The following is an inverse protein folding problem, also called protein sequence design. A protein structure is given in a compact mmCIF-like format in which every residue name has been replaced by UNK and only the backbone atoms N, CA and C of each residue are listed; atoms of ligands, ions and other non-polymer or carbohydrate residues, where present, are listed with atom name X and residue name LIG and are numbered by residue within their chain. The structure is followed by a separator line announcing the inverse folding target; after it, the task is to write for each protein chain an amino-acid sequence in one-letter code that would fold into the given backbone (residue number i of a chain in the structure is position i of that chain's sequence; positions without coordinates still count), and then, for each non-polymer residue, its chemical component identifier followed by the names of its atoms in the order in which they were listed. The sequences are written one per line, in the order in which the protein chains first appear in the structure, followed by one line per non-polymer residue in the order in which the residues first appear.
data_IF_814456734944
#
_entry.id   IF_814456734944
#
_cell.length_a   1.000
_cell.length_b   1.000
_cell.length_c   1.000
_cell.angle_alpha   90.00
_cell.angle_beta   90.00
_cell.angle_gamma   90.00
#
_symmetry.space_group_name_H-M   'P 1'
#
loop_
_entity.id
_entity.type
_entity.pdbx_description
1 polymer ?
#
# COMPACT_ATOMS: atom_id res chain seq x y z
N UNK A 1 -5.35 -27.54 37.83
CA UNK A 1 -5.58 -26.45 37.58
C UNK A 1 -5.91 -25.64 36.66
N UNK A 2 -7.43 -25.93 36.20
CA UNK A 2 -7.46 -25.42 34.99
C UNK A 2 -7.65 -23.65 34.63
N UNK A 3 -6.76 -23.51 34.02
CA UNK A 3 -6.07 -22.14 33.29
C UNK A 3 -7.13 -22.21 32.35
N UNK A 4 -8.35 -22.57 31.87
CA UNK A 4 -9.05 -21.71 30.51
C UNK A 4 -9.42 -20.48 30.55
N UNK A 5 -8.38 -19.40 30.59
CA UNK A 5 -8.33 -18.60 30.03
C UNK A 5 -8.38 -18.40 28.83
N UNK A 6 -9.88 -17.83 28.40
CA UNK A 6 -10.19 -17.72 27.03
C UNK A 6 -9.29 -16.66 26.25
N UNK A 7 -9.03 -17.35 25.11
CA UNK A 7 -7.99 -16.36 24.35
C UNK A 7 -8.21 -15.43 24.06
N UNK A 8 -7.90 -14.32 23.94
CA UNK A 8 -8.56 -12.98 23.55
C UNK A 8 -8.64 -12.77 21.95
N UNK A 9 -9.31 -12.72 21.30
CA UNK A 9 -9.90 -12.74 20.02
C UNK A 9 -9.73 -11.42 19.20
N UNK A 10 -9.64 -11.74 18.14
CA UNK A 10 -9.01 -10.19 17.40
C UNK A 10 -9.78 -10.22 16.09
N UNK A 11 -11.23 -10.20 15.87
CA UNK A 11 -11.52 -9.92 14.02
C UNK A 11 -10.96 -8.71 13.90
N UNK A 12 -10.27 -9.44 12.66
CA UNK A 12 -9.28 -8.41 11.73
C UNK A 12 -10.49 -7.63 10.83
N UNK A 13 -11.23 -8.13 9.99
CA UNK A 13 -11.85 -7.05 9.69
C UNK A 13 -12.66 -6.01 9.88
N UNK A 14 -13.16 -6.15 11.02
CA UNK A 14 -13.61 -5.03 12.05
C UNK A 14 -12.95 -3.33 12.21
N UNK A 15 -11.29 -4.39 12.02
CA UNK A 15 -10.29 -3.15 12.25
C UNK A 15 -9.51 -2.58 10.43
N UNK A 16 -10.16 -3.41 9.68
CA UNK A 16 -9.17 -3.59 8.79
C UNK A 16 -8.74 -2.16 8.46
N UNK A 17 -7.37 -1.66 7.74
CA UNK A 17 -7.31 -0.83 6.76
C UNK A 17 -6.49 -1.43 5.64
N UNK A 18 -6.41 -0.63 4.63
CA UNK A 18 -5.74 -0.93 3.43
C UNK A 18 -4.33 -0.79 3.89
N UNK A 19 -3.46 -1.76 2.99
CA UNK A 19 -1.49 -1.83 3.93
C UNK A 19 -1.20 -0.30 2.52
N UNK A 20 -1.76 -0.33 1.69
CA UNK A 20 -0.71 0.63 1.05
C UNK A 20 -2.01 1.78 -0.06
N UNK A 21 -1.64 2.78 0.55
CA UNK A 21 -2.17 4.51 -0.64
C UNK A 21 -1.14 4.44 -1.32
N UNK A 22 -1.85 5.30 -2.29
CA UNK A 22 -1.13 5.50 -3.30
C UNK A 22 -1.64 6.96 -4.09
N UNK A 23 -0.20 7.90 -4.40
CA UNK A 23 -0.50 9.06 -4.94
C UNK A 23 0.18 8.84 -6.54
N UNK A 24 -0.67 9.28 -6.65
CA UNK A 24 -0.05 8.94 -8.94
C UNK A 24 -0.29 11.00 -9.25
N UNK A 25 0.84 11.50 -9.55
CA UNK A 25 0.95 13.11 -10.20
C UNK A 25 1.32 12.50 -11.20
N UNK A 26 1.29 13.96 -12.08
CA UNK A 26 1.55 14.21 -13.78
C UNK A 26 2.54 14.47 -13.82
N UNK A 27 3.59 14.35 -13.53
CA UNK A 27 4.93 14.96 -13.94
C UNK A 27 5.34 15.73 -15.10
N UNK A 28 5.04 15.20 -16.02
CA UNK A 28 5.39 15.18 -17.72
C UNK A 28 4.19 15.42 -18.59
N UNK A 29 4.37 16.52 -18.89
CA UNK A 29 3.02 16.94 -19.49
C UNK A 29 3.32 16.29 -21.49
N UNK A 30 2.19 16.26 -22.32
CA UNK A 30 1.99 16.09 -23.45
C UNK A 30 0.55 16.57 -24.33
N UNK A 31 0.28 15.92 -24.99
CA UNK A 31 -1.24 15.71 -25.79
C UNK A 31 -1.71 14.37 -25.44
N UNK A 32 -2.38 14.21 -24.40
CA UNK A 32 -2.86 13.54 -23.46
C UNK A 32 -4.66 13.50 -23.68
N UNK A 33 -5.17 12.06 -24.63
CA UNK A 33 -6.37 12.10 -24.80
C UNK A 33 -7.44 12.26 -23.71
N UNK A 34 -6.65 11.97 -22.95
CA UNK A 34 -7.86 11.98 -21.48
C UNK A 34 -7.84 13.82 -20.76
N UNK A 35 -7.18 14.59 -21.06
CA UNK A 35 -6.56 16.06 -20.82
C UNK A 35 -6.04 16.41 -19.29
N UNK A 36 -5.23 14.49 -19.08
CA UNK A 36 -4.44 14.90 -17.80
C UNK A 36 -3.27 16.01 -18.01
N UNK A 37 -3.32 17.06 -17.00
CA UNK A 37 -2.02 17.77 -16.93
C UNK A 37 -1.11 17.61 -15.47
N UNK A 38 0.18 18.23 -16.46
CA UNK A 38 0.99 18.24 -15.17
C UNK A 38 0.59 18.91 -13.98
N UNK A 39 0.85 18.28 -12.82
CA UNK A 39 0.69 18.97 -11.56
C UNK A 39 -0.94 17.97 -11.15
N UNK A 40 -1.48 17.35 -12.20
CA UNK A 40 -2.62 17.15 -11.33
C UNK A 40 -2.03 15.45 -10.38
N UNK A 41 -2.95 15.72 -9.82
CA UNK A 41 -2.92 14.57 -8.57
C UNK A 41 -4.08 13.44 -8.68
N UNK A 42 -3.93 12.26 -8.10
CA UNK A 42 -4.86 11.23 -8.28
C UNK A 42 -4.34 10.14 -6.65
N UNK A 43 -5.06 10.03 -5.62
CA UNK A 43 -5.26 10.05 -4.49
C UNK A 43 -5.87 8.77 -4.28
N UNK A 44 -5.53 7.38 -3.83
CA UNK A 44 -6.28 6.39 -4.03
C UNK A 44 -5.82 4.99 -3.01
N UNK A 45 -6.59 4.29 -2.41
CA UNK A 45 -6.23 2.73 -1.82
C UNK A 45 -6.21 1.48 -2.91
N UNK A 46 -7.40 1.39 -2.97
CA UNK A 46 -7.78 0.43 -4.45
C UNK A 46 -8.58 0.57 -5.26
N UNK A 47 -9.69 1.10 -5.17
CA UNK A 47 -9.90 1.74 -6.34
C UNK A 47 -9.45 2.66 -7.37
N UNK A 48 -10.00 2.16 -8.90
CA UNK A 48 -9.61 3.35 -9.70
C UNK A 48 -9.72 4.50 -8.95
N UNK A 49 -8.99 5.54 -9.13
CA UNK A 49 -8.97 6.67 -8.85
C UNK A 49 -9.92 7.83 -9.57
N UNK A 50 -10.94 8.89 -8.84
CA UNK A 50 -12.15 9.20 -9.85
C UNK A 50 -11.23 10.01 -10.74
N UNK A 51 -11.64 10.24 -12.57
CA UNK A 51 -11.06 11.23 -12.91
C UNK A 51 -9.41 10.43 -13.96
N UNK A 52 -8.69 9.40 -13.43
CA UNK A 52 -8.15 9.30 -14.17
C UNK A 52 -8.68 8.05 -15.11
N UNK A 53 -7.95 8.36 -16.68
CA UNK A 53 -8.13 7.22 -17.77
C UNK A 53 -8.14 5.72 -17.61
N UNK A 54 -8.58 5.06 -17.94
CA UNK A 54 -8.47 3.57 -17.74
C UNK A 54 -7.06 3.05 -17.91
N UNK A 55 -7.20 3.45 -19.84
CA UNK A 55 -5.54 3.22 -20.18
C UNK A 55 -4.44 3.27 -19.14
N UNK A 56 -4.28 4.34 -18.93
CA UNK A 56 -3.40 4.69 -18.00
C UNK A 56 -3.13 3.74 -16.32
N UNK A 57 -4.58 3.68 -15.81
CA UNK A 57 -4.91 2.63 -14.88
C UNK A 57 -4.45 1.85 -14.93
N UNK A 58 -4.59 0.57 -15.91
CA UNK A 58 -4.19 -0.53 -16.50
C UNK A 58 -3.08 -0.70 -16.62
N UNK A 59 -2.54 0.35 -17.78
CA UNK A 59 -0.88 0.15 -17.50
C UNK A 59 -0.19 0.32 -16.39
N UNK A 60 -0.40 0.98 -15.65
CA UNK A 60 0.15 1.38 -14.25
C UNK A 60 -0.29 -0.12 -12.74
N UNK A 61 -1.20 -0.47 -12.96
CA UNK A 61 -1.37 -1.82 -12.59
C UNK A 61 0.00 -2.73 -12.06
N UNK A 62 0.71 -3.39 -12.88
CA UNK A 62 1.89 -4.03 -12.41
C UNK A 62 2.91 -3.40 -11.30
N UNK A 63 3.03 -2.18 -11.46
CA UNK A 63 3.72 -0.80 -10.76
C UNK A 63 3.27 -0.83 -9.51
N UNK A 64 1.84 -0.90 -9.60
CA UNK A 64 1.04 -0.44 -8.26
C UNK A 64 0.73 -2.18 -7.24
N UNK A 65 0.72 -3.01 -7.59
CA UNK A 65 1.20 -4.27 -7.52
C UNK A 65 2.51 -3.98 -6.83
N UNK A 66 3.42 -4.29 -7.45
CA UNK A 66 4.78 -5.06 -6.72
C UNK A 66 5.34 -3.33 -5.75
N UNK A 67 4.55 -2.39 -5.63
CA UNK A 67 4.58 -1.59 -4.29
C UNK A 67 3.60 -2.46 -3.31
N UNK A 68 2.46 -2.85 -3.99
CA UNK A 68 1.75 -3.43 -2.65
C UNK A 68 2.40 -4.32 -1.88
N UNK A 69 2.85 -5.39 -2.76
CA UNK A 69 3.51 -6.18 -2.19
C UNK A 69 4.91 -6.06 -1.65
N UNK A 70 5.01 -4.68 -1.06
CA UNK A 70 6.78 -4.14 -0.77
C UNK A 70 7.56 -4.20 -2.22
N UNK A 71 7.24 -4.74 -2.78
CA UNK A 71 8.62 -4.35 -4.18
C UNK A 71 9.08 -3.20 -3.87
N UNK A 72 10.43 -3.78 -4.20
CA UNK A 72 11.94 -2.52 -3.95
C UNK A 72 12.08 -1.89 -5.34
N UNK A 73 11.09 -0.66 -5.75
CA UNK A 73 11.15 -0.09 -7.02
C UNK A 73 12.72 0.58 -7.66
N UNK A 74 13.88 0.37 -6.61
CA UNK A 74 15.25 0.74 -6.73
C UNK A 74 15.33 -0.48 -7.58
N UNK A 75 15.07 -1.68 -7.99
CA UNK A 75 15.31 -2.88 -8.58
C UNK A 75 15.17 -2.22 -9.53
N UNK A 76 14.02 -1.90 -10.02
CA UNK A 76 13.05 -0.88 -11.26
C UNK A 76 13.96 0.43 -11.91
N UNK A 77 15.41 0.79 -11.10
CA UNK A 77 15.76 2.18 -11.39
C UNK A 77 15.34 3.25 -10.96
N UNK A 78 14.30 2.62 -10.09
CA UNK A 78 13.61 3.85 -9.54
C UNK A 78 15.25 4.81 -8.26
N UNK A 79 15.44 6.18 -7.80
CA UNK A 79 15.87 6.42 -6.76
C UNK A 79 15.65 5.97 -5.29
N UNK A 80 14.38 5.83 -4.97
CA UNK A 80 13.47 5.66 -4.20
C UNK A 80 12.57 4.08 -4.14
N UNK A 81 12.69 3.47 -3.08
CA UNK A 81 12.20 2.24 -3.06
C UNK A 81 10.75 2.23 -3.20
N UNK A 82 9.80 3.19 -3.06
CA UNK A 82 8.60 3.66 -2.54
C UNK A 82 7.83 4.54 -3.80
N UNK A 83 8.91 5.00 -4.75
CA UNK A 83 8.44 5.96 -6.06
C UNK A 83 8.75 5.43 -7.21
N UNK A 84 7.91 5.43 -8.28
CA UNK A 84 8.69 5.00 -9.37
C UNK A 84 7.35 6.06 -10.69
N UNK A 85 8.70 6.66 -11.49
CA UNK A 85 8.16 7.27 -12.56
C UNK A 85 7.90 6.24 -13.64
N UNK A 86 6.19 6.45 -14.43
CA UNK A 86 5.93 5.73 -15.68
C UNK A 86 5.80 6.35 -16.79
N UNK A 87 5.41 6.00 -18.09
CA UNK A 87 5.31 6.39 -18.81
C UNK A 87 3.46 5.65 -18.88
N UNK A 88 3.27 6.97 -19.03
CA UNK A 88 1.04 6.36 -19.84
C UNK A 88 2.15 5.56 -21.24
N UNK A 89 0.80 4.64 -21.19
CA UNK A 89 0.79 3.78 -22.86
C UNK A 89 0.54 4.57 -23.80
N UNK A 90 0.27 5.58 -23.66
CA UNK A 90 0.12 6.10 -25.45
C UNK A 90 1.56 7.28 -25.22
N UNK A 91 2.70 7.47 -24.07
CA UNK A 91 4.16 7.87 -24.10
C UNK A 91 3.67 9.48 -24.21
N UNK A 92 2.47 10.12 -24.19
CA UNK A 92 2.49 11.41 -24.19
C UNK A 92 2.79 12.06 -22.90
N UNK A 93 2.81 11.21 -21.60
CA UNK A 93 2.90 12.13 -20.27
C UNK A 93 3.44 10.83 -19.03
N UNK A 94 4.16 11.28 -18.13
CA UNK A 94 4.62 10.69 -17.45
C UNK A 94 3.84 10.63 -16.02
N UNK A 95 3.54 9.82 -15.09
CA UNK A 95 3.49 9.79 -14.15
C UNK A 95 4.57 9.63 -12.79
N UNK A 96 4.53 10.43 -11.62
CA UNK A 96 5.11 9.55 -10.39
C UNK A 96 3.99 9.06 -9.81
N UNK A 97 4.48 7.62 -9.25
CA UNK A 97 3.63 7.14 -8.60
C UNK A 97 4.48 7.16 -7.12
N UNK A 98 3.89 7.12 -6.32
CA UNK A 98 4.23 7.16 -4.37
C UNK A 98 3.40 6.46 -4.02
N UNK A 99 3.95 5.46 -3.20
CA UNK A 99 3.26 4.50 -2.30
C UNK A 99 3.80 4.86 -0.87
N UNK A 100 2.20 5.34 -0.11
CA UNK A 100 2.40 5.14 1.83
C UNK A 100 1.79 3.73 1.93
N UNK A 101 2.66 3.40 3.22
CA UNK A 101 2.78 2.04 3.37
C UNK A 101 1.86 2.34 4.99
N UNK A 102 0.90 1.59 5.55
CA UNK A 102 0.22 1.82 6.71
C UNK A 102 0.00 0.33 7.31
N UNK A 103 -0.73 0.70 8.68
CA UNK A 103 -1.03 -0.06 9.80
C UNK A 103 -2.22 -1.21 9.22
N UNK A 104 -2.41 -2.15 8.77
CA UNK A 104 -3.43 -3.10 8.69
C UNK A 104 -4.46 -3.05 10.37
N UNK A 105 -4.30 -2.46 11.79
CA UNK A 105 -5.24 -2.16 12.50
C UNK A 105 -5.64 -1.10 12.61
N UNK A 106 -4.97 -0.37 12.81
CA UNK A 106 -5.21 1.37 13.02
C UNK A 106 -4.57 2.23 12.03
N UNK A 107 -4.41 2.06 10.94
CA UNK A 107 -4.10 3.11 9.53
C UNK A 107 -3.10 3.83 9.81
N UNK A 108 -2.59 3.67 10.98
CA UNK A 108 -1.22 5.02 10.69
C UNK A 108 -0.16 4.19 9.46
N UNK A 109 0.56 5.48 9.67
CA UNK A 109 1.73 5.46 8.35
C UNK A 109 2.51 4.80 8.65
N UNK A 110 3.18 4.13 8.26
CA UNK A 110 4.82 2.89 8.85
C UNK A 110 5.67 3.55 8.11
N UNK A 111 6.60 4.17 9.00
CA UNK A 111 7.71 4.57 8.21
C UNK A 111 8.16 3.78 7.67
N UNK A 112 9.17 5.13 6.06
CA UNK A 112 10.44 4.11 5.45
C UNK A 112 11.53 4.56 6.54
N UNK A 113 12.81 3.87 6.86
CA UNK A 113 14.08 4.17 7.37
C UNK A 113 15.21 3.02 7.02
N UNK A 114 16.00 3.22 6.43
CA UNK A 114 17.35 2.99 5.31
C UNK A 114 16.87 1.82 4.77
N UNK A 115 15.58 2.44 3.85
CA UNK A 115 15.21 1.97 2.70
C UNK A 115 14.14 0.73 3.21
N UNK A 116 13.56 0.62 4.45
CA UNK A 116 13.00 -0.65 4.57
C UNK A 116 12.15 -0.16 5.09
N UNK A 117 10.11 -0.71 5.26
CA UNK A 117 9.47 -0.24 5.50
C UNK A 117 9.21 -1.10 6.63
N UNK A 118 9.35 0.11 7.82
CA UNK A 118 9.19 -0.49 9.44
C UNK A 118 7.67 -0.94 9.67
N UNK A 119 7.99 -1.97 9.75
CA UNK A 119 6.66 -2.94 10.42
C UNK A 119 6.94 -4.21 11.52
N UNK A 120 5.84 -4.62 12.01
CA UNK A 120 5.43 -5.93 12.52
C UNK A 120 4.52 -6.73 11.77
N UNK A 121 4.95 -8.49 11.99
CA UNK A 121 3.94 -9.15 11.83
C UNK A 121 3.48 -9.55 13.19
N UNK A 122 1.57 -9.98 13.09
CA UNK A 122 0.99 -10.76 13.62
C UNK A 122 0.24 -11.64 13.04
N UNK A 123 0.45 -12.98 13.23
CA UNK A 123 -0.37 -13.91 12.26
C UNK A 123 -1.05 -15.20 13.40
N UNK A 124 -1.89 -15.37 13.17
CA UNK A 124 -2.16 -17.03 13.19
C UNK A 124 -1.99 -17.84 12.25
N UNK A 125 -1.13 -18.72 12.51
CA UNK A 125 -0.82 -19.48 11.76
C UNK A 125 -1.78 -20.57 11.27
N UNK A 126 -2.31 -21.44 12.17
CA UNK A 126 -3.89 -22.13 12.04
C UNK A 126 -4.62 -22.02 11.00
N UNK A 127 -4.66 -20.16 10.86
CA UNK A 127 -5.73 -19.88 9.55
C UNK A 127 -5.11 -19.49 8.48
N UNK A 128 -3.56 -19.37 8.56
CA UNK A 128 -2.93 -19.30 7.56
C UNK A 128 -3.17 -17.69 7.11
N UNK A 129 -3.32 -17.14 8.62
CA UNK A 129 -3.78 -15.22 8.38
C UNK A 129 -2.96 -14.92 9.22
N UNK A 130 -2.54 -13.56 8.30
CA UNK A 130 -1.51 -12.44 9.06
C UNK A 130 -1.67 -11.34 8.41
N UNK A 131 -1.44 -10.21 9.42
CA UNK A 131 -1.06 -8.78 8.94
C UNK A 131 -0.05 -7.73 9.28
N UNK A 132 0.30 -6.75 8.48
CA UNK A 132 1.71 -5.98 9.09
C UNK A 132 0.62 -5.03 9.77
N UNK A 133 1.64 -4.47 10.71
CA UNK A 133 1.24 -3.55 11.86
C UNK A 133 2.59 -2.61 12.41
N UNK A 134 2.15 -1.53 12.67
CA UNK A 134 2.94 -0.37 13.15
C UNK A 134 3.39 -1.66 15.14
N UNK A 135 4.26 -0.41 15.39
CA UNK A 135 4.85 -1.91 16.64
C UNK A 135 4.27 -1.79 17.83
N UNK A 136 2.88 -0.43 17.72
CA UNK A 136 1.96 -0.55 19.13
C UNK A 136 0.45 -1.28 19.36
N UNK A 137 0.64 -1.07 18.00
CA UNK A 137 -0.35 -2.99 17.29
C UNK A 137 0.32 -3.50 17.48
N UNK A 138 1.51 -4.12 17.33
CA UNK A 138 2.40 -5.79 17.69
C UNK A 138 1.81 -5.56 18.60
N UNK A 139 2.52 -4.55 19.53
CA UNK A 139 2.46 -5.07 21.12
C UNK A 139 1.38 -4.79 22.11
N UNK A 140 0.54 -4.17 21.45
CA UNK A 140 -1.38 -4.23 22.01
C UNK A 140 -1.98 -5.34 21.92
N UNK A 141 -1.89 -6.12 20.76
CA UNK A 141 -2.20 -7.16 20.02
C UNK A 141 -1.53 -8.61 20.07
N UNK A 142 -0.59 -8.71 21.25
CA UNK A 142 0.81 -10.09 20.85
C UNK A 142 0.21 -11.23 21.41
N UNK A 143 -0.77 -11.12 22.35
CA UNK A 143 -1.22 -12.52 22.99
C UNK A 143 -2.63 -12.63 22.85
N UNK A 144 -3.50 -12.31 21.32
CA UNK A 144 -4.53 -12.16 20.67
C UNK A 144 -4.69 -13.16 19.89
N UNK A 145 -5.44 -14.07 19.51
CA UNK A 145 -5.74 -14.58 18.65
C UNK A 145 -6.36 -14.03 17.52
N UNK A 146 -5.73 -13.89 16.16
CA UNK A 146 -6.21 -13.48 14.90
C UNK A 146 -7.43 -13.93 14.23
N UNK A 147 -8.39 -13.94 14.10
CA UNK A 147 -9.69 -14.26 12.96
C UNK A 147 -9.77 -13.40 12.35
N UNK A 148 -10.58 -14.03 11.14
CA UNK A 148 -10.98 -12.65 9.94
C UNK A 148 -12.64 -12.17 10.21
#
# INVERSE_FOLDING_TARGET
MNQNGERKTLKIGDLWHEPVAFRASVVKEGNCRANHKKGQVFEFVWCTPKGMCGESFVGMYPVLHSLRVLGDMRELGSPHRHIRVYNCPGRVIQFEIEATYRCNLCGSELPIENGEVQSKKLENPEQHLWVRVCSDCSKKYSNTELVW
#
